data_IF_497535952092
#
_entry.id   IF_497535952092
#
_cell.length_a   1.000
_cell.length_b   1.000
_cell.length_c   1.000
_cell.angle_alpha   90.00
_cell.angle_beta   90.00
_cell.angle_gamma   90.00
#
_symmetry.space_group_name_H-M   'P 1'
#
loop_
_entity.id
_entity.type
_entity.pdbx_description
1 polymer ?
#
# COMPACT_ATOMS: atom_id res chain seq x y z
N UNK A 1 4.83 8.91 -1.96
CA UNK A 1 6.23 8.24 -1.32
C UNK A 1 5.69 7.13 -1.93
N UNK A 2 4.58 6.57 -1.36
CA UNK A 2 4.10 4.61 -1.86
C UNK A 2 4.71 4.66 -3.25
N UNK A 3 4.99 5.64 -3.93
CA UNK A 3 5.15 5.17 -5.43
C UNK A 3 7.09 5.11 -5.25
N UNK A 4 7.35 5.84 -4.94
CA UNK A 4 9.00 5.83 -4.34
C UNK A 4 9.41 4.04 -3.39
N UNK A 5 8.66 3.91 -2.81
CA UNK A 5 9.32 2.50 -2.57
C UNK A 5 8.58 1.48 -3.40
N UNK A 6 7.38 1.65 -3.96
CA UNK A 6 7.32 0.56 -5.48
C UNK A 6 8.24 0.68 -6.45
N UNK A 7 8.66 1.84 -6.55
CA UNK A 7 10.34 1.53 -7.55
C UNK A 7 11.66 1.25 -6.86
N UNK A 8 11.70 1.25 -5.81
CA UNK A 8 12.66 0.50 -5.00
C UNK A 8 12.08 -1.08 -5.18
N UNK A 9 11.23 -1.27 -4.87
CA UNK A 9 10.70 -2.88 -5.32
C UNK A 9 10.85 -3.12 -6.44
N UNK A 10 10.07 -2.49 -7.69
CA UNK A 10 11.12 -2.85 -8.45
C UNK A 10 11.95 -3.45 -9.18
N UNK A 11 13.04 -2.56 -8.34
CA UNK A 11 14.51 -2.73 -8.67
C UNK A 11 14.92 -3.74 -8.02
N UNK A 12 14.43 -3.96 -7.00
CA UNK A 12 14.70 -5.30 -5.95
C UNK A 12 14.31 -6.46 -7.10
N UNK A 13 13.69 -6.32 -7.42
CA UNK A 13 13.20 -7.70 -7.75
C UNK A 13 13.51 -7.48 -8.87
N UNK A 14 14.42 -6.85 -9.96
CA UNK A 14 15.38 -6.82 -10.96
C UNK A 14 16.73 -7.69 -11.01
N UNK A 15 17.23 -6.96 -9.45
CA UNK A 15 18.58 -7.49 -8.95
C UNK A 15 19.13 -8.39 -9.00
N UNK A 16 20.00 -9.16 -10.38
CA UNK A 16 20.83 -10.19 -9.92
C UNK A 16 21.58 -10.73 -8.79
N UNK A 17 21.66 -12.41 -8.21
CA UNK A 17 22.27 -12.54 -7.76
C UNK A 17 21.45 -13.00 -6.25
N UNK A 18 21.78 -12.97 -5.20
CA UNK A 18 21.41 -13.59 -3.96
C UNK A 18 20.34 -12.10 -3.41
N UNK A 19 19.11 -12.71 -2.62
CA UNK A 19 18.07 -11.73 -2.21
C UNK A 19 18.70 -10.85 -0.88
N UNK A 20 18.63 -9.52 -1.41
CA UNK A 20 19.08 -8.80 -0.46
C UNK A 20 18.10 -8.45 0.93
N UNK A 21 18.59 -9.72 1.69
CA UNK A 21 16.90 -9.44 2.88
C UNK A 21 16.83 -8.16 3.24
N UNK A 22 17.17 -7.97 4.32
CA UNK A 22 17.57 -6.33 4.56
C UNK A 22 16.01 -5.29 4.01
N UNK A 23 16.95 -4.87 2.78
CA UNK A 23 15.83 -3.99 1.61
C UNK A 23 14.53 -5.02 1.63
N UNK A 24 14.28 -5.77 1.13
CA UNK A 24 13.03 -6.53 0.98
C UNK A 24 12.36 -6.53 2.29
N UNK A 25 12.89 -6.86 3.91
CA UNK A 25 12.48 -6.75 4.87
C UNK A 25 11.41 -5.20 5.17
N UNK A 26 12.74 -4.22 5.16
CA UNK A 26 12.02 -2.53 5.12
C UNK A 26 11.15 -2.50 4.14
N UNK A 27 10.98 -3.03 3.34
CA UNK A 27 10.17 -2.88 2.03
C UNK A 27 8.85 -3.33 2.42
N UNK A 28 8.46 -4.48 2.61
CA UNK A 28 7.59 -5.07 3.36
C UNK A 28 6.95 -4.28 4.54
N UNK A 29 8.01 -3.73 5.19
CA UNK A 29 7.54 -3.14 6.70
C UNK A 29 6.60 -2.33 6.24
N UNK A 30 7.40 -1.21 5.25
CA UNK A 30 6.83 -0.05 4.74
C UNK A 30 5.47 -0.24 3.90
N UNK A 31 5.20 -1.43 3.38
CA UNK A 31 3.91 -1.35 2.56
C UNK A 31 2.64 -2.46 3.88
N UNK A 32 3.18 -2.76 4.75
CA UNK A 32 2.00 -2.87 5.27
C UNK A 32 1.51 -2.45 6.87
N UNK A 33 2.40 -1.55 7.21
CA UNK A 33 2.10 -0.58 8.26
C UNK A 33 1.81 1.35 7.55
N UNK A 34 2.76 1.34 6.59
CA UNK A 34 2.64 2.77 5.73
C UNK A 34 1.33 2.26 4.51
N UNK A 35 0.96 1.90 3.52
CA UNK A 35 0.38 1.71 2.43
C UNK A 35 -0.79 1.11 3.24
N UNK A 36 -1.01 0.07 3.82
CA UNK A 36 -1.67 -1.03 4.30
C UNK A 36 -2.44 -0.06 5.29
N UNK A 37 -1.91 -0.52 6.88
CA UNK A 37 -2.41 0.17 8.08
C UNK A 37 -2.68 1.56 7.81
N UNK A 38 -1.80 2.54 7.31
CA UNK A 38 -1.93 3.85 7.82
C UNK A 38 -2.91 4.73 6.90
N UNK A 39 -2.17 3.95 5.02
CA UNK A 39 -3.39 4.51 4.00
C UNK A 39 -4.59 4.00 3.49
N UNK A 40 -4.78 2.47 3.54
CA UNK A 40 -5.72 1.95 3.40
C UNK A 40 -6.85 1.74 4.70
N UNK A 41 -6.63 1.84 5.56
CA UNK A 41 -7.62 1.68 6.50
C UNK A 41 -8.22 2.95 6.91
N UNK A 42 -8.05 4.24 6.72
CA UNK A 42 -8.35 5.15 6.41
C UNK A 42 -9.69 5.67 5.53
N UNK A 43 -9.26 4.35 4.40
CA UNK A 43 -10.01 4.50 3.38
C UNK A 43 -11.25 3.41 3.50
N UNK A 44 -10.79 2.36 4.00
CA UNK A 44 -11.68 1.04 4.22
C UNK A 44 -12.67 1.40 5.53
N UNK A 45 -12.12 2.25 6.52
CA UNK A 45 -12.84 2.35 7.76
C UNK A 45 -13.36 4.03 7.98
N UNK A 46 -12.99 5.06 7.13
CA UNK A 46 -13.66 6.30 7.34
C UNK A 46 -14.26 7.03 5.36
N UNK A 47 -13.29 6.97 4.32
CA UNK A 47 -14.05 7.61 3.00
C UNK A 47 -15.15 6.62 2.49
N UNK A 48 -14.68 5.14 2.50
CA UNK A 48 -15.44 4.18 2.11
C UNK A 48 -16.96 4.20 2.59
N UNK A 49 -17.40 3.99 3.84
CA UNK A 49 -18.62 4.65 4.75
C UNK A 49 -18.66 5.65 4.31
N UNK A 50 -18.21 6.59 4.23
CA UNK A 50 -18.96 7.92 3.36
C UNK A 50 -19.46 8.42 2.49
N UNK A 51 -18.73 7.70 1.36
CA UNK A 51 -19.37 7.45 -0.08
C UNK A 51 -20.61 6.33 -0.40
N UNK A 52 -20.58 5.24 0.91
CA UNK A 52 -21.77 4.72 0.71
C UNK A 52 -23.70 5.36 1.73
N UNK A 53 -23.04 6.09 2.63
CA UNK A 53 -23.84 7.32 3.23
C UNK A 53 -24.45 8.31 1.74
N UNK A 54 -23.52 8.41 0.83
CA UNK A 54 -24.10 9.11 0.14
C UNK A 54 -24.14 8.31 -1.76
N UNK A 55 -24.96 7.30 -1.62
CA UNK A 55 -25.47 6.09 -2.71
C UNK A 55 -24.43 5.60 -3.21
N UNK A 56 -23.37 5.63 -2.59
CA UNK A 56 -21.96 4.67 -3.46
C UNK A 56 -22.32 3.38 -2.85
N UNK A 57 -22.58 2.06 -3.76
CA UNK A 57 -22.42 0.90 -2.59
C UNK A 57 -21.28 0.65 -2.82
N UNK A 58 -21.16 -0.20 -1.43
CA UNK A 58 -19.91 -0.70 -1.02
C UNK A 58 -19.25 -1.95 -1.83
N UNK A 59 -20.30 -2.85 -2.41
CA UNK A 59 -20.14 -3.92 -3.35
C UNK A 59 -20.79 -3.77 -4.85
N UNK A 60 -20.03 -3.92 -5.83
CA UNK A 60 -20.47 -4.34 -7.30
C UNK A 60 -20.02 -2.66 -7.58
N UNK A 61 -19.09 -2.04 -7.41
CA UNK A 61 -19.44 -0.68 -7.76
C UNK A 61 -17.50 -0.36 -7.47
N UNK A 62 -17.25 0.98 -7.51
CA UNK A 62 -15.41 1.31 -7.27
C UNK A 62 -15.03 0.97 -6.46
N UNK A 63 -16.23 1.28 -5.13
CA UNK A 63 -15.53 0.93 -3.35
C UNK A 63 -15.53 -0.61 -3.64
N UNK A 64 -16.18 -1.35 -4.24
CA UNK A 64 -15.91 -2.73 -4.04
C UNK A 64 -14.99 -3.39 -4.73
N UNK A 65 -14.45 -2.63 -6.12
CA UNK A 65 -13.40 -3.04 -6.48
C UNK A 65 -12.27 -2.56 -6.15
N UNK A 66 -11.80 -1.18 -5.39
CA UNK A 66 -10.73 -1.09 -4.47
C UNK A 66 -10.91 -2.18 -2.95
N UNK A 67 -11.69 -1.76 -2.32
CA UNK A 67 -11.96 -3.19 -1.22
C UNK A 67 -11.31 -4.59 -1.63
N UNK A 68 -11.67 -4.88 -2.53
CA UNK A 68 -10.85 -6.58 -3.41
C UNK A 68 -9.41 -6.27 -3.74
N UNK A 69 -9.08 -4.70 -4.46
CA UNK A 69 -7.65 -4.93 -4.42
C UNK A 69 -6.93 -4.51 -3.37
N UNK A 70 -7.04 -4.12 -2.14
CA UNK A 70 -6.57 -3.86 -1.07
C UNK A 70 -6.40 -5.57 -0.51
N UNK A 71 -7.05 -6.27 -0.81
CA UNK A 71 -7.12 -7.95 -0.05
C UNK A 71 -6.40 -8.57 -0.72
N UNK A 72 -6.44 -8.44 -2.46
CA UNK A 72 -5.37 -9.02 -3.62
C UNK A 72 -3.86 -8.59 -2.83
N UNK A 73 -3.76 -6.92 -2.61
CA UNK A 73 -2.38 -6.51 -2.38
C UNK A 73 -2.12 -7.53 -0.82
N UNK A 74 -2.79 -7.19 -0.25
CA UNK A 74 -2.31 -7.84 1.56
C UNK A 74 -1.68 -9.79 1.21
N UNK A 75 -2.45 -10.19 -0.04
CA UNK A 75 -2.98 -11.28 -0.09
C UNK A 75 -0.39 -11.72 -1.08
N UNK A 76 -0.82 -10.51 -2.09
CA UNK A 76 0.73 -10.48 -2.41
C UNK A 76 2.03 -10.29 -1.23
N UNK A 77 1.81 -9.37 -0.28
CA UNK A 77 2.31 -8.94 0.89
C UNK A 77 2.69 -10.30 1.91
N UNK A 78 1.66 -11.04 1.85
CA UNK A 78 1.97 -12.31 2.63
C UNK A 78 2.63 -13.72 1.99
N UNK A 79 2.49 -13.77 0.79
CA UNK A 79 3.13 -14.08 0.26
C UNK A 79 4.99 -13.88 0.07
N UNK A 80 4.76 -12.84 -0.67
CA UNK A 80 6.33 -12.07 -0.67
C UNK A 80 7.20 -12.51 0.71
N UNK A 81 6.44 -12.42 1.98
CA UNK A 81 7.01 -12.23 3.26
C UNK A 81 7.39 -14.24 3.00
N UNK A 82 6.32 -14.72 3.16
CA UNK A 82 6.50 -15.70 2.79
C UNK A 82 7.61 -16.46 2.32
N UNK A 83 7.80 -16.21 1.37
CA UNK A 83 8.96 -16.36 0.17
C UNK A 83 10.54 -15.80 0.54
N UNK A 84 10.56 -14.63 1.57
CA UNK A 84 11.77 -13.76 2.31
C UNK A 84 12.17 -15.12 3.12
N UNK A 85 11.06 -16.04 4.40
CA UNK A 85 11.63 -16.59 5.30
C UNK A 85 11.97 -18.10 4.61
N UNK A 86 12.13 -18.55 3.06
CA UNK A 86 12.23 -19.53 3.00
C UNK A 86 13.57 -19.47 2.31
N UNK A 87 14.22 -18.04 2.83
CA UNK A 87 15.30 -18.17 1.23
C UNK A 87 16.87 -18.32 2.02
N UNK A 88 16.90 -18.78 3.46
CA UNK A 88 17.50 -19.73 4.04
C UNK A 88 17.72 -21.45 3.46
N UNK A 89 16.46 -22.07 3.10
CA UNK A 89 16.68 -23.51 2.86
C UNK A 89 16.32 -23.45 1.27
N UNK A 90 15.46 -23.11 0.32
CA UNK A 90 15.46 -23.22 -0.84
C UNK A 90 15.53 -21.29 -1.79
N UNK A 91 17.07 -21.03 -1.33
CA UNK A 91 17.34 -19.34 -2.35
C UNK A 91 17.05 -19.44 -3.42
N UNK A 92 16.68 -20.22 -4.52
CA UNK A 92 16.12 -20.20 -5.78
C UNK A 92 14.94 -20.43 -5.82
N UNK A 93 13.85 -20.79 -5.38
CA UNK A 93 13.01 -21.28 -5.46
C UNK A 93 11.89 -19.61 -4.57
N UNK A 94 12.69 -19.43 -3.78
CA UNK A 94 12.73 -18.31 -2.29
C UNK A 94 12.64 -16.79 -3.40
N UNK A 95 13.41 -16.93 -3.99
CA UNK A 95 13.74 -15.61 -5.18
C UNK A 95 12.94 -15.49 -6.32
N UNK A 96 12.39 -17.01 -6.99
CA UNK A 96 11.28 -16.65 -8.01
C UNK A 96 10.43 -16.19 -7.47
N UNK A 97 9.72 -17.44 -6.03
CA UNK A 97 8.41 -16.45 -5.37
C UNK A 97 7.84 -15.20 -5.17
N UNK A 98 9.61 -14.71 -4.64
CA UNK A 98 9.45 -13.02 -4.45
C UNK A 98 9.24 -12.12 -5.69
N UNK A 99 10.24 -12.10 -6.20
CA UNK A 99 9.94 -11.81 -7.63
C UNK A 99 8.69 -11.64 -8.60
N UNK A 100 8.15 -12.77 -8.84
CA UNK A 100 6.33 -13.07 -8.83
C UNK A 100 5.70 -12.23 -8.44
N UNK A 101 5.37 -12.61 -6.96
CA UNK A 101 4.16 -11.92 -6.00
C UNK A 101 5.06 -10.15 -6.35
N UNK A 102 6.05 -10.08 -6.20
CA UNK A 102 6.34 -8.07 -5.96
C UNK A 102 5.89 -7.66 -7.14
N UNK A 103 6.23 -8.48 -8.74
CA UNK A 103 5.39 -7.91 -10.04
C UNK A 103 4.12 -7.78 -10.15
N UNK A 104 3.37 -8.84 -9.28
CA UNK A 104 2.14 -9.10 -9.21
C UNK A 104 1.47 -7.91 -8.30
N UNK A 105 1.91 -7.69 -7.11
CA UNK A 105 1.67 -6.29 -6.06
C UNK A 105 1.93 -4.98 -7.13
N UNK A 106 2.66 -4.99 -8.16
CA UNK A 106 3.40 -3.89 -8.32
C UNK A 106 2.62 -3.29 -9.90
N UNK A 107 2.23 -4.66 -9.97
CA UNK A 107 1.35 -4.07 -11.86
C UNK A 107 -0.82 -3.41 -10.76
N UNK A 108 -0.96 -4.46 -9.54
CA UNK A 108 -1.98 -4.17 -8.90
C UNK A 108 -2.36 -2.47 -8.14
N UNK A 109 -0.91 -2.21 -7.60
CA UNK A 109 -0.69 -0.77 -6.86
C UNK A 109 -0.55 0.51 -8.21
N UNK A 110 -0.25 0.20 -8.96
CA UNK A 110 -0.18 1.45 -10.25
C UNK A 110 -1.34 1.71 -10.37
N UNK A 111 -2.23 0.06 -10.91
CA UNK A 111 -3.80 0.26 -11.42
C UNK A 111 -4.44 0.85 -9.94
N UNK A 112 -4.33 0.58 -8.72
CA UNK A 112 -5.09 1.24 -7.87
C UNK A 112 -4.64 2.71 -7.45
N UNK A 113 -3.84 3.04 -7.58
CA UNK A 113 -3.47 4.42 -7.44
C UNK A 113 -3.77 5.25 -8.49
N UNK A 114 -3.77 4.65 -9.90
CA UNK A 114 -4.67 5.25 -10.93
C UNK A 114 -5.86 5.35 -10.72
N UNK A 115 -6.71 4.36 -10.18
CA UNK A 115 -8.28 4.73 -9.83
C UNK A 115 -8.56 4.95 -8.78
N UNK A 116 -7.57 5.22 -7.84
CA UNK A 116 -7.87 6.64 -6.42
C UNK A 116 -8.00 7.73 -7.05
N UNK A 117 -6.48 8.18 -8.29
CA UNK A 117 -6.54 9.72 -8.67
C UNK A 117 -7.77 10.06 -9.56
N UNK A 118 -7.85 9.08 -10.55
CA UNK A 118 -8.90 9.26 -11.57
C UNK A 118 -10.27 8.93 -11.61
N UNK A 119 -10.43 8.30 -10.38
CA UNK A 119 -12.23 7.76 -10.55
C UNK A 119 -12.62 8.16 -9.34
N UNK A 120 -11.75 7.65 -7.68
CA UNK A 120 -12.59 7.65 -6.09
C UNK A 120 -12.46 9.01 -5.70
N UNK A 121 -11.39 9.64 -6.11
CA UNK A 121 -11.09 11.11 -5.48
C UNK A 121 -11.98 12.41 -6.65
N UNK A 122 -12.28 12.20 -7.70
CA UNK A 122 -13.09 12.81 -8.53
C UNK A 122 -14.53 12.60 -8.10
N UNK A 123 -14.82 10.89 -7.45
CA UNK A 123 -16.22 10.68 -7.18
C UNK A 123 -16.14 11.52 -5.58
N UNK A 124 -15.56 11.04 -5.08
CA UNK A 124 -15.91 12.02 -3.41
C UNK A 124 -15.50 14.21 -4.37
N UNK A 125 -14.97 14.40 -4.62
CA UNK A 125 -15.57 15.72 -5.30
C UNK A 125 -17.12 15.95 -5.85
N UNK A 126 -17.54 15.09 -5.86
CA UNK A 126 -18.83 15.09 -7.11
C UNK A 126 -19.73 14.64 -5.91
N UNK A 127 -19.69 14.15 -4.99
CA UNK A 127 -20.92 13.45 -4.22
C UNK A 127 -20.37 14.07 -2.63
N UNK A 128 -19.55 14.36 -1.79
CA UNK A 128 -19.11 14.92 -0.54
C UNK A 128 -19.08 16.60 -0.88
N UNK A 129 -19.98 17.30 0.17
CA UNK A 129 -19.39 18.68 0.13
C UNK A 129 -18.13 19.08 0.50
N UNK A 130 -17.90 20.47 0.59
CA UNK A 130 -16.33 20.67 1.11
C UNK A 130 -16.08 20.66 2.41
N UNK A 131 -17.20 20.83 3.18
CA UNK A 131 -17.37 20.79 4.71
C UNK A 131 -16.76 18.78 5.39
N UNK A 132 -18.15 18.10 4.64
CA UNK A 132 -17.78 17.14 4.64
C UNK A 132 -16.02 16.18 4.29
N UNK A 133 -15.71 16.69 3.41
CA UNK A 133 -14.34 16.57 2.89
C UNK A 133 -13.22 17.00 4.07
N UNK A 134 -13.88 17.94 4.76
CA UNK A 134 -12.83 19.04 5.49
C UNK A 134 -13.04 17.81 7.14
N UNK A 135 -14.16 17.66 7.68
CA UNK A 135 -14.52 16.72 8.14
C UNK A 135 -13.81 15.26 8.23
N UNK A 136 -14.00 14.87 7.14
CA UNK A 136 -12.71 13.15 6.46
C UNK A 136 -11.40 13.37 7.02
N UNK A 137 -11.23 14.50 6.19
CA UNK A 137 -9.74 14.96 6.97
C UNK A 137 -9.27 15.51 7.95
N UNK A 138 -9.86 15.66 9.12
CA UNK A 138 -9.82 16.06 10.49
C UNK A 138 -9.82 14.45 11.10
N UNK A 139 -10.51 13.86 10.55
CA UNK A 139 -11.16 11.79 11.11
C UNK A 139 -9.53 11.49 10.76
N UNK A 140 -9.28 11.68 9.36
CA UNK A 140 -7.69 11.00 9.09
C UNK A 140 -6.50 11.38 9.87
N UNK A 141 -6.62 12.40 10.44
CA UNK A 141 -5.43 13.19 10.86
C UNK A 141 -6.12 11.89 12.04
N UNK A 142 -6.65 12.81 12.99
CA UNK A 142 -7.26 11.79 14.57
C UNK A 142 -6.85 9.84 14.47
N UNK A 143 -7.32 9.47 13.56
CA UNK A 143 -7.19 7.99 12.72
C UNK A 143 -5.49 7.72 12.67
N UNK A 144 -5.06 8.52 12.44
CA UNK A 144 -3.11 8.26 12.17
C UNK A 144 -2.76 8.63 13.32
N UNK A 145 -2.83 9.88 13.85
CA UNK A 145 -2.65 10.15 15.37
C UNK A 145 -2.69 8.83 16.77
N UNK A 146 -3.70 8.67 16.59
CA UNK A 146 -3.99 7.74 18.08
C UNK A 146 -3.72 6.28 16.94
N UNK A 147 -3.67 5.25 16.34
CA UNK A 147 -3.20 4.38 15.61
C UNK A 147 -1.87 3.84 15.11
N UNK A 148 -1.21 5.37 15.08
CA UNK A 148 0.47 5.72 14.42
C UNK A 148 1.12 5.73 15.27
N UNK A 149 1.19 6.33 16.37
CA UNK A 149 1.53 7.04 17.44
C UNK A 149 3.29 8.59 16.74
N UNK A 150 3.52 9.13 17.68
CA UNK A 150 4.40 10.12 17.40
C UNK A 150 5.50 9.17 16.85
N UNK A 151 6.27 10.00 15.77
CA UNK A 151 7.09 9.34 14.81
C UNK A 151 7.03 8.53 13.56
N UNK A 152 5.67 8.30 13.69
CA UNK A 152 5.48 7.32 12.42
C UNK A 152 5.75 7.72 11.25
N UNK A 153 5.72 8.94 11.05
CA UNK A 153 5.74 9.62 9.33
C UNK A 153 7.51 9.68 9.35
N UNK A 154 7.75 9.87 10.53
CA UNK A 154 9.52 10.44 10.10
C UNK A 154 10.12 9.34 9.61
N UNK A 155 9.70 7.98 11.23
CA UNK A 155 10.71 6.42 10.39
C UNK A 155 10.00 6.18 8.83
N UNK A 156 8.57 6.08 8.59
CA UNK A 156 8.35 5.46 7.12
C UNK A 156 8.43 6.23 5.72
N UNK A 157 8.73 7.98 6.23
CA UNK A 157 10.14 8.88 5.17
C UNK A 157 11.36 8.30 5.07
N UNK A 158 11.94 8.24 6.53
CA UNK A 158 13.39 6.92 6.48
C UNK A 158 13.35 6.24 5.47
N UNK A 159 12.48 5.14 6.11
CA UNK A 159 13.08 3.66 4.94
C UNK A 159 12.59 3.97 3.81
N UNK A 160 11.77 4.77 3.29
CA UNK A 160 11.44 4.94 1.51
C UNK A 160 12.66 5.77 0.86
N UNK A 161 13.00 6.40 1.73
CA UNK A 161 14.87 7.08 1.34
C UNK A 161 16.03 6.30 1.43
N UNK A 162 15.81 5.15 2.71
CA UNK A 162 16.28 4.13 2.54
C UNK A 162 16.64 3.61 1.02
N UNK A 163 15.42 2.95 0.97
CA UNK A 163 14.94 2.40 -0.32
C UNK A 163 15.41 2.94 -1.50
N UNK A 164 14.99 3.71 -1.56
CA UNK A 164 15.39 4.54 -2.60
C UNK A 164 16.93 4.72 -2.79
N UNK A 165 17.39 5.26 -1.98
CA UNK A 165 19.09 4.99 -2.14
C UNK A 165 19.66 3.85 -2.40
N UNK A 166 19.53 2.85 -1.80
CA UNK A 166 20.04 1.34 -2.13
C UNK A 166 19.64 0.99 -3.43
N UNK A 167 18.36 1.43 -3.97
CA UNK A 167 18.04 1.31 -5.42
C UNK A 167 18.45 2.19 -6.72
N UNK A 168 19.32 3.20 -6.19
CA UNK A 168 20.03 4.09 -7.08
C UNK A 168 21.32 3.67 -7.63
#
# INVERSE_FOLDING_TARGET
VIEKVLAAVEKLAQRPGPIPIEPWEKALDFIRNFADKCHHLKEEGLLFPALEEHGIPREGGPVGVMLMEHEEGRGYVRAMAAALSAAGQDPAGARERLVQNARGYLRLLREHIAKEDQILFVMVDAHLEAHEQKKLLEQFEEHESKEMGSGFHERYLEIARELERFSG
#
